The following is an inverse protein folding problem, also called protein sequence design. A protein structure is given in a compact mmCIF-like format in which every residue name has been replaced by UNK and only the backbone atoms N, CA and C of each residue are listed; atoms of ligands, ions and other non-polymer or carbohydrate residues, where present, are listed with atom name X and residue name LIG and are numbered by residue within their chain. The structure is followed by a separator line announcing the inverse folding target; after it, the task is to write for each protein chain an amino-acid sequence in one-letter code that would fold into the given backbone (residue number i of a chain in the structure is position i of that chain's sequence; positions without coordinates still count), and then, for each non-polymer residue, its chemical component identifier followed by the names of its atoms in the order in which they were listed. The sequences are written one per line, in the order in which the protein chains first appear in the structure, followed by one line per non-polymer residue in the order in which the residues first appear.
data_IF_675415943913
#
_entry.id   IF_675415943913
#
_cell.length_a   1.000
_cell.length_b   1.000
_cell.length_c   1.000
_cell.angle_alpha   90.00
_cell.angle_beta   90.00
_cell.angle_gamma   90.00
#
_symmetry.space_group_name_H-M   'P 1'
#
loop_
_entity.id
_entity.type
_entity.pdbx_description
1 polymer ?
#
# COMPACT_ATOMS: atom_id res chain seq x y z
N UNK A 1 -10.22 -1.56 13.45
CA UNK A 1 -10.61 -0.89 11.94
C UNK A 1 -10.69 -2.34 10.75
N UNK A 2 -10.43 -2.38 9.66
CA UNK A 2 -10.69 -3.39 9.09
C UNK A 2 -9.72 -4.49 8.87
N UNK A 3 -9.38 -5.93 9.41
CA UNK A 3 -8.13 -6.71 8.96
C UNK A 3 -8.33 -7.05 7.69
N UNK A 4 -6.81 -7.08 7.68
CA UNK A 4 -6.52 -7.47 5.95
C UNK A 4 -5.88 -9.50 6.13
N UNK A 5 -6.46 -10.00 5.03
CA UNK A 5 -5.76 -11.10 5.04
C UNK A 5 -5.54 -11.38 3.33
N UNK A 6 -6.53 -11.49 3.24
CA UNK A 6 -6.27 -11.63 0.95
C UNK A 6 -6.63 -10.63 0.66
N UNK A 7 -5.73 -9.95 -0.11
CA UNK A 7 -6.43 -8.92 -0.88
C UNK A 7 -6.11 -9.20 -2.87
N UNK A 8 -7.16 -9.56 -3.36
CA UNK A 8 -7.31 -9.93 -4.54
C UNK A 8 -7.86 -8.35 -5.30
N UNK A 9 -7.02 -8.14 -6.07
CA UNK A 9 -7.32 -6.88 -6.75
C UNK A 9 -6.60 -6.37 -7.98
N UNK A 10 -6.90 -5.76 -9.20
CA UNK A 10 -6.27 -5.08 -10.09
C UNK A 10 -5.42 -4.28 -9.74
N UNK A 11 -4.31 -3.57 -10.40
CA UNK A 11 -3.43 -3.19 -10.40
C UNK A 11 -3.32 -1.59 -10.96
N UNK A 12 -3.06 -0.21 -10.26
CA UNK A 12 -3.00 1.22 -10.44
C UNK A 12 -1.23 1.21 -10.74
N UNK A 13 -0.81 1.24 -12.09
CA UNK A 13 0.99 1.32 -11.68
C UNK A 13 1.36 2.82 -12.11
N UNK A 14 2.40 3.08 -11.18
CA UNK A 14 2.79 3.91 -10.94
C UNK A 14 4.01 4.17 -11.19
N UNK A 15 4.88 3.87 -12.31
CA UNK A 15 5.98 3.53 -12.64
C UNK A 15 7.23 4.65 -12.49
N UNK A 16 6.95 4.75 -11.41
CA UNK A 16 7.96 6.51 -10.83
C UNK A 16 8.92 5.64 -10.05
N UNK A 17 10.51 6.24 -10.13
CA UNK A 17 11.33 5.80 -8.88
C UNK A 17 11.46 7.53 -8.28
N UNK A 18 11.94 7.29 -6.73
CA UNK A 18 12.42 8.08 -5.95
C UNK A 18 10.95 9.00 -5.47
N UNK A 19 10.03 8.74 -5.61
CA UNK A 19 9.00 9.03 -5.49
C UNK A 19 9.14 10.03 -3.95
N UNK A 20 8.56 11.09 -3.57
CA UNK A 20 8.90 11.35 -2.36
C UNK A 20 7.27 11.84 -1.92
N UNK A 21 7.14 11.77 -0.30
CA UNK A 21 6.02 12.38 0.70
C UNK A 21 5.57 13.36 -0.14
N UNK A 22 6.36 14.64 -0.35
CA UNK A 22 5.79 15.73 -0.83
C UNK A 22 4.81 15.95 -2.48
N UNK A 23 5.41 14.83 -3.36
CA UNK A 23 4.23 14.35 -4.57
C UNK A 23 3.49 13.37 -3.88
N UNK A 24 4.06 12.61 -3.19
CA UNK A 24 2.51 11.85 -2.50
C UNK A 24 1.51 12.75 -2.14
N UNK A 25 1.75 13.53 -1.35
CA UNK A 25 0.68 14.68 -0.40
C UNK A 25 1.51 16.14 -0.61
N UNK A 26 0.80 16.52 -1.17
CA UNK A 26 1.83 18.26 -1.02
C UNK A 26 1.32 19.08 0.53
N UNK A 27 2.30 20.00 1.14
CA UNK A 27 2.95 20.40 2.27
C UNK A 27 2.11 20.91 2.61
N UNK A 28 0.80 21.88 1.50
CA UNK A 28 -0.18 22.85 1.74
C UNK A 28 -1.43 21.96 2.62
N UNK A 29 -1.27 20.43 2.59
CA UNK A 29 -2.45 19.62 2.98
C UNK A 29 -2.10 19.16 4.81
N UNK A 30 -0.93 19.60 5.36
CA UNK A 30 -0.51 18.97 6.11
C UNK A 30 -0.94 19.45 7.26
N UNK A 31 -2.42 20.39 7.39
CA UNK A 31 -2.46 20.62 8.76
C UNK A 31 -4.05 20.32 8.78
N UNK A 32 -4.14 18.93 7.93
CA UNK A 32 -5.35 18.45 7.92
C UNK A 32 -5.20 17.60 9.48
N UNK A 33 -6.59 17.38 9.99
CA UNK A 33 -6.46 16.68 11.17
C UNK A 33 -7.31 15.62 10.83
N UNK A 34 -8.05 15.52 10.06
CA UNK A 34 -9.09 14.61 9.77
C UNK A 34 -8.12 14.09 8.14
N UNK A 35 -8.78 12.48 8.84
CA UNK A 35 -8.20 11.67 7.30
C UNK A 35 -9.61 11.79 6.42
N UNK A 36 -10.54 11.49 6.66
CA UNK A 36 -11.54 11.51 5.78
C UNK A 36 -11.95 12.69 4.69
N UNK A 37 -11.79 11.87 3.27
CA UNK A 37 -11.89 12.96 2.06
C UNK A 37 -10.39 13.14 1.97
N UNK A 38 -9.45 12.52 2.77
CA UNK A 38 -8.51 13.07 2.51
C UNK A 38 -7.53 12.53 1.56
N UNK A 39 -8.12 11.59 0.81
CA UNK A 39 -7.44 10.80 -0.19
C UNK A 39 -7.77 11.51 -1.83
N UNK A 40 -8.82 12.81 -1.92
CA UNK A 40 -9.10 13.18 -3.24
C UNK A 40 -7.49 14.45 -3.52
N UNK A 41 -6.69 14.50 -2.28
CA UNK A 41 -5.13 15.14 -2.39
C UNK A 41 -3.78 14.42 -2.91
N UNK A 42 -4.00 12.93 -2.85
CA UNK A 42 -2.81 11.94 -3.56
C UNK A 42 -3.00 12.61 -4.87
N UNK A 43 -1.28 12.50 -4.63
CA UNK A 43 -0.65 13.08 -5.97
C UNK A 43 -1.44 14.23 -6.57
N UNK A 44 -1.58 15.45 -5.61
CA UNK A 44 -2.25 16.44 -6.06
C UNK A 44 -1.65 17.17 -7.48
N UNK A 45 -0.61 17.62 -7.27
CA UNK A 45 0.03 18.45 -8.20
C UNK A 45 0.52 17.64 -9.60
N UNK A 46 0.31 16.38 -9.51
CA UNK A 46 0.75 15.50 -10.64
C UNK A 46 -0.64 15.02 -11.30
N UNK A 47 -1.78 15.15 -10.53
CA UNK A 47 -3.26 14.56 -10.85
C UNK A 47 -3.89 15.61 -11.53
N UNK A 48 -3.89 16.99 -11.46
CA UNK A 48 -4.53 17.99 -11.95
C UNK A 48 -3.47 19.00 -12.53
N UNK A 49 -4.07 20.02 -13.31
CA UNK A 49 -3.72 21.29 -14.05
C UNK A 49 -3.89 22.39 -12.75
N UNK A 50 -3.16 23.00 -12.32
CA UNK A 50 -3.28 24.21 -11.46
C UNK A 50 -3.84 23.89 -10.44
N UNK A 51 -3.80 22.97 -9.97
CA UNK A 51 -4.72 22.20 -8.96
C UNK A 51 -6.01 22.35 -8.70
N UNK A 52 -6.87 22.38 -9.86
CA UNK A 52 -8.28 22.61 -10.34
C UNK A 52 -8.57 20.77 -10.66
N UNK A 53 -9.54 20.47 -9.73
CA UNK A 53 -10.25 18.79 -9.96
C UNK A 53 -10.88 18.89 -11.39
N UNK A 54 -11.30 19.55 -12.01
CA UNK A 54 -11.99 19.84 -13.23
C UNK A 54 -11.27 19.90 -14.65
N UNK A 55 -9.97 19.68 -13.96
CA UNK A 55 -8.77 19.66 -14.86
C UNK A 55 -7.83 18.44 -14.70
N UNK A 56 -8.11 17.10 -14.87
CA UNK A 56 -7.69 16.21 -14.70
C UNK A 56 -6.02 16.11 -16.01
N UNK A 57 -5.19 15.17 -15.25
CA UNK A 57 -4.21 15.56 -16.55
C UNK A 57 -4.64 13.71 -16.74
N UNK A 58 -4.97 13.17 -17.87
CA UNK A 58 -5.75 11.99 -18.37
C UNK A 58 -4.53 11.11 -18.40
N UNK A 59 -3.51 11.47 -18.67
CA UNK A 59 -2.20 10.77 -19.03
C UNK A 59 -1.33 9.94 -17.63
N UNK A 60 -2.21 10.82 -16.62
CA UNK A 60 -1.78 10.14 -14.78
C UNK A 60 -2.18 8.66 -14.92
N UNK A 61 -1.53 8.25 -14.42
CA UNK A 61 -2.46 6.95 -14.41
C UNK A 61 -3.73 6.77 -13.19
N UNK A 62 -3.38 7.41 -12.20
CA UNK A 62 -5.16 7.39 -11.26
C UNK A 62 -5.98 8.35 -12.10
N UNK A 63 -5.74 8.84 -12.62
CA UNK A 63 -6.95 9.50 -13.34
C UNK A 63 -7.42 8.38 -14.60
N UNK A 64 -6.86 7.85 -15.68
CA UNK A 64 -6.91 7.44 -16.42
C UNK A 64 -7.93 6.27 -15.66
N UNK A 65 -8.71 5.96 -16.38
CA UNK A 65 -9.92 4.59 -16.26
C UNK A 65 -10.08 3.63 -16.44
N UNK A 66 -8.78 3.53 -17.44
CA UNK A 66 -8.61 1.83 -18.02
C UNK A 66 -7.99 1.49 -16.86
N UNK A 67 -7.22 1.86 -14.98
CA UNK A 67 -6.75 1.84 -14.75
C UNK A 67 -8.03 1.38 -13.21
N UNK A 68 -7.86 0.45 -12.48
CA UNK A 68 -8.62 0.15 -11.09
C UNK A 68 -8.07 -0.41 -9.88
N UNK A 69 -8.34 -0.67 -8.99
CA UNK A 69 -8.12 -1.66 -8.14
C UNK A 69 -7.60 -0.59 -6.64
N UNK A 70 -7.01 -1.87 -5.66
CA UNK A 70 -6.97 -1.42 -4.70
C UNK A 70 -5.14 -1.58 -4.39
N UNK A 71 -4.48 -1.68 -5.85
CA UNK A 71 -2.88 -1.81 -5.67
C UNK A 71 -2.58 -1.19 -6.18
N UNK A 72 -1.89 -0.22 -5.37
CA UNK A 72 -0.62 0.83 -5.93
C UNK A 72 0.70 0.32 -6.03
N UNK A 73 1.18 -0.12 -7.93
CA UNK A 73 2.65 -0.73 -8.11
C UNK A 73 3.17 0.81 -8.08
N UNK A 74 3.93 0.79 -7.82
CA UNK A 74 5.04 2.32 -7.56
C UNK A 74 7.06 1.99 -7.48
N UNK A 75 7.13 2.70 -8.48
CA UNK A 75 8.83 2.04 -8.65
C UNK A 75 9.63 2.19 -7.75
N UNK A 76 11.30 2.25 -7.58
CA UNK A 76 12.03 1.81 -6.16
C UNK A 76 11.79 3.22 -5.66
N UNK A 77 12.73 3.14 -4.51
CA UNK A 77 12.87 4.00 -3.18
C UNK A 77 11.24 5.00 -3.14
N UNK A 78 10.27 4.26 -3.05
CA UNK A 78 8.73 5.09 -2.78
C UNK A 78 8.50 5.37 -0.95
N UNK A 79 7.89 6.67 -1.28
CA UNK A 79 8.06 7.49 0.30
C UNK A 79 9.38 8.12 0.71
N UNK A 80 9.93 8.37 -0.24
CA UNK A 80 11.35 8.81 0.39
C UNK A 80 11.11 10.15 0.80
N UNK A 81 11.99 10.85 1.15
CA UNK A 81 11.43 12.22 2.11
C UNK A 81 11.32 12.66 3.05
N UNK A 82 10.54 13.36 3.71
CA UNK A 82 10.03 14.28 5.19
C UNK A 82 9.22 12.80 5.78
N UNK A 83 9.54 12.63 6.83
CA UNK A 83 8.17 12.06 7.62
C UNK A 83 6.96 12.40 8.00
N UNK A 84 5.93 12.26 6.65
CA UNK A 84 4.65 12.33 6.92
C UNK A 84 3.64 11.23 6.60
N UNK A 85 2.92 11.11 7.93
CA UNK A 85 2.17 10.12 7.97
C UNK A 85 1.18 10.27 6.87
N UNK A 86 0.76 11.52 6.85
CA UNK A 86 -0.51 12.24 6.08
C UNK A 86 -0.68 11.58 4.42
N UNK A 87 0.51 10.99 3.87
CA UNK A 87 1.06 10.32 2.65
C UNK A 87 0.52 8.83 2.83
N UNK A 88 0.93 8.27 3.78
CA UNK A 88 0.12 7.08 3.69
C UNK A 88 -1.60 7.24 3.95
N UNK A 89 -2.10 7.97 4.78
CA UNK A 89 -3.43 8.42 5.26
C UNK A 89 -4.27 8.89 3.51
N UNK A 90 -3.68 9.45 2.92
CA UNK A 90 -3.74 9.84 1.48
C UNK A 90 -3.72 8.68 0.38
N UNK A 91 -2.99 7.82 0.68
CA UNK A 91 -3.27 6.69 -0.38
C UNK A 91 -4.57 5.51 0.40
N UNK A 92 -4.13 5.36 1.87
CA UNK A 92 -5.52 4.66 2.25
C UNK A 92 -6.98 4.99 1.47
N UNK A 93 -7.12 6.24 2.13
CA UNK A 93 -8.42 6.95 1.61
C UNK A 93 -8.85 6.80 0.59
N UNK A 94 -8.01 7.25 -0.51
CA UNK A 94 -7.55 7.44 -2.10
C UNK A 94 -8.51 5.54 -2.42
N UNK A 95 -8.13 4.92 -1.46
CA UNK A 95 -8.92 3.28 -1.76
C UNK A 95 -8.06 1.97 -2.11
N UNK A 96 -6.62 2.50 -2.15
CA UNK A 96 -5.68 1.34 -1.82
C UNK A 96 -5.35 0.80 -0.72
N UNK A 97 -5.63 -0.21 -0.62
CA UNK A 97 -5.08 -1.59 0.29
C UNK A 97 -3.49 -1.45 0.82
N UNK A 98 -3.02 -2.31 -0.38
CA UNK A 98 -1.76 -2.75 -0.83
C UNK A 98 -0.84 -1.24 -1.38
N UNK A 99 0.68 -1.08 -1.52
CA UNK A 99 1.19 -0.81 -2.03
C UNK A 99 2.60 -1.10 -2.21
N UNK A 100 3.00 -1.90 -3.48
CA UNK A 100 4.10 -2.43 -4.36
C UNK A 100 5.12 -1.82 -4.66
N UNK A 101 6.60 -1.91 -4.49
CA UNK A 101 7.64 -1.63 -4.69
C UNK A 101 8.72 -2.34 -4.04
N UNK A 102 9.76 -2.14 -5.21
CA UNK A 102 10.75 -2.76 -4.54
C UNK A 102 11.71 -2.19 -3.37
N UNK A 103 11.81 -1.57 -3.23
CA UNK A 103 12.04 -0.50 -2.32
C UNK A 103 11.39 0.67 -1.29
N UNK A 104 10.72 0.77 0.12
CA UNK A 104 10.35 1.90 0.49
C UNK A 104 11.56 2.48 1.70
N UNK A 105 11.22 3.73 1.65
CA UNK A 105 12.13 4.54 2.91
C UNK A 105 10.83 3.87 3.88
N UNK A 106 12.34 3.92 4.94
CA UNK A 106 11.69 2.93 6.73
C UNK A 106 10.52 3.99 6.92
N UNK A 107 10.51 5.37 7.37
CA UNK A 107 9.74 5.85 7.85
C UNK A 107 8.19 5.91 6.75
N UNK A 108 7.75 6.06 5.55
CA UNK A 108 6.98 5.73 5.08
C UNK A 108 6.21 4.16 5.07
N UNK A 109 7.15 3.44 5.35
CA UNK A 109 7.02 1.77 5.34
C UNK A 109 6.25 1.86 7.03
N UNK A 110 6.46 2.29 7.68
CA UNK A 110 6.22 2.18 9.52
C UNK A 110 4.98 3.05 9.25
N UNK A 111 4.89 4.52 9.07
CA UNK A 111 3.53 5.39 9.20
C UNK A 111 2.31 4.50 8.00
N UNK A 112 2.71 3.58 6.73
CA UNK A 112 1.83 2.65 6.31
C UNK A 112 1.11 1.91 7.00
N UNK A 113 1.95 0.78 8.03
CA UNK A 113 1.54 -0.58 8.52
C UNK A 113 0.77 0.10 9.59
N UNK A 114 1.27 1.45 9.98
CA UNK A 114 0.34 2.14 11.10
C UNK A 114 -1.32 2.47 10.83
N UNK A 115 -1.24 2.64 9.56
CA UNK A 115 -2.04 3.35 9.34
C UNK A 115 -3.00 1.86 7.97
N UNK A 116 -3.12 0.69 8.50
CA UNK A 116 -3.59 -0.23 7.69
C UNK A 116 -3.23 -0.35 6.20
N UNK A 117 -2.44 0.31 5.44
CA UNK A 117 -1.69 0.18 4.27
C UNK A 117 -1.02 -0.95 4.55
N UNK A 118 -0.88 -1.85 3.43
CA UNK A 118 0.33 -3.11 3.38
C UNK A 118 1.17 -2.56 2.12
N UNK A 119 2.60 -2.18 2.91
CA UNK A 119 3.66 -1.82 2.06
C UNK A 119 4.22 -3.39 1.66
N UNK A 120 4.34 -4.01 0.67
CA UNK A 120 4.98 -5.28 -0.04
C UNK A 120 6.51 -4.59 -0.68
N UNK A 121 7.63 -5.11 -0.30
CA UNK A 121 8.73 -5.07 -0.76
C UNK A 121 8.83 -6.35 -2.09
N UNK A 122 8.99 -6.07 -2.94
CA UNK A 122 9.27 -7.29 -3.89
C UNK A 122 10.64 -7.01 -4.67
N UNK A 123 11.25 -8.21 -5.47
CA UNK A 123 12.48 -8.02 -6.03
C UNK A 123 12.09 -6.77 -7.16
N UNK A 124 13.03 -6.03 -7.95
CA UNK A 124 12.89 -5.43 -8.76
C UNK A 124 12.35 -6.12 -10.36
N UNK A 125 12.99 -7.17 -10.50
CA UNK A 125 12.96 -8.32 -11.69
C UNK A 125 11.27 -8.45 -11.34
N UNK A 126 10.76 -8.71 -10.37
CA UNK A 126 9.28 -9.06 -9.95
C UNK A 126 7.87 -7.49 -10.49
N UNK A 127 8.86 -6.66 -9.73
CA UNK A 127 8.43 -4.97 -9.94
C UNK A 127 7.55 -4.87 -11.01
N UNK A 128 9.20 -5.76 -12.37
CA UNK A 128 8.98 -5.25 -13.77
C UNK A 128 8.16 -6.17 -14.42
N UNK A 129 7.86 -7.37 -13.52
CA UNK A 129 7.18 -8.19 -14.66
C UNK A 129 5.61 -7.60 -14.31
N UNK A 130 5.36 -6.83 -12.99
CA UNK A 130 3.88 -6.41 -13.04
C UNK A 130 3.82 -4.78 -13.91
N UNK A 131 4.44 -4.36 -14.12
CA UNK A 131 4.57 -3.16 -15.00
C UNK A 131 4.14 -3.65 -16.19
N UNK A 132 4.83 -4.54 -16.71
CA UNK A 132 4.69 -5.69 -17.69
C UNK A 132 3.24 -6.24 -18.65
N UNK A 133 3.21 -6.73 -17.13
CA UNK A 133 1.73 -7.32 -17.38
C UNK A 133 0.27 -6.45 -17.12
N UNK A 134 0.60 -5.32 -16.51
CA UNK A 134 -0.34 -4.24 -16.44
C UNK A 134 -0.76 -3.30 -17.81
N UNK A 135 0.54 -3.21 -18.31
CA UNK A 135 0.80 -2.49 -20.30
C UNK A 135 0.10 -3.45 -20.81
N UNK A 136 0.36 -4.41 -20.61
CA UNK A 136 -0.36 -5.51 -21.91
C UNK A 136 -1.91 -5.55 -21.61
N UNK A 137 -2.27 -5.79 -20.26
CA UNK A 137 -3.76 -5.82 -19.64
C UNK A 137 -3.80 -5.07 -18.31
N UNK A 138 -4.73 -3.87 -18.50
CA UNK A 138 -4.92 -3.26 -17.50
C UNK A 138 -5.77 -3.89 -16.50
N UNK A 139 -6.65 -4.78 -17.01
CA UNK A 139 -7.32 -5.70 -15.61
C UNK A 139 -6.19 -6.31 -14.97
N UNK A 140 -4.93 -6.67 -15.14
CA UNK A 140 -4.67 -7.63 -14.42
C UNK A 140 -4.60 -7.69 -12.97
N UNK A 141 -4.46 -8.67 -12.40
CA UNK A 141 -4.89 -9.14 -11.34
C UNK A 141 -4.12 -9.56 -10.29
N UNK A 142 -3.50 -9.05 -8.78
CA UNK A 142 -2.33 -9.69 -7.76
C UNK A 142 -3.61 -10.27 -7.02
N UNK A 143 -2.98 -11.25 -5.98
CA UNK A 143 -2.97 -11.91 -5.43
C UNK A 143 -1.97 -11.44 -4.01
N UNK A 144 -2.42 -10.47 -3.19
CA UNK A 144 -1.74 -10.49 -1.56
C UNK A 144 -2.02 -11.21 -0.76
N UNK A 145 -1.17 -12.31 -0.22
CA UNK A 145 -1.92 -12.88 0.96
C UNK A 145 -0.89 -12.53 2.19
N UNK A 146 -1.55 -11.90 3.33
CA UNK A 146 -0.75 -11.48 4.46
C UNK A 146 -0.08 -12.64 5.12
N UNK A 147 -1.28 -13.45 5.53
CA UNK A 147 -1.10 -15.00 6.26
C UNK A 147 -0.01 -15.65 6.15
N UNK A 148 0.33 -16.04 4.50
CA UNK A 148 1.49 -16.77 4.19
C UNK A 148 2.39 -15.58 3.30
N UNK A 149 2.51 -14.33 3.71
CA UNK A 149 3.03 -13.62 2.90
C UNK A 149 4.00 -13.63 1.79
N UNK A 150 2.83 -13.92 0.72
CA UNK A 150 2.86 -14.60 -0.41
C UNK A 150 2.41 -13.34 -1.31
N UNK A 151 3.07 -12.43 -2.56
CA UNK A 151 2.35 -12.02 -3.67
C UNK A 151 2.37 -12.99 -4.99
N UNK A 152 1.54 -13.09 -5.50
CA UNK A 152 1.37 -13.28 -6.90
C UNK A 152 0.71 -12.86 -8.06
N UNK A 153 1.04 -12.72 -9.31
CA UNK A 153 0.53 -12.37 -10.20
C UNK A 153 -0.79 -13.25 -10.70
N UNK A 154 -1.69 -12.82 -11.05
CA UNK A 154 -2.89 -13.40 -11.38
C UNK A 154 -2.70 -13.69 -12.67
N UNK A 155 -2.25 -15.15 -13.42
CA UNK A 155 -2.95 -15.44 -14.69
C UNK A 155 -4.38 -15.24 -15.36
N UNK A 156 -4.90 -14.31 -16.51
CA UNK A 156 -5.87 -14.35 -17.56
C UNK A 156 -5.98 -15.86 -17.34
N UNK A 157 -7.89 -15.77 -17.52
CA UNK A 157 -8.37 -17.42 -17.32
C UNK A 157 -8.37 -18.12 -18.94
N UNK A 158 -7.20 -17.38 -19.50
CA UNK A 158 -7.41 -17.99 -20.84
C UNK A 158 -6.10 -18.76 -21.13
N UNK A 159 -5.34 -18.47 -19.89
CA UNK A 159 -3.67 -19.20 -20.50
C UNK A 159 -3.60 -20.97 -19.23
N UNK A 160 -3.09 -21.26 -19.52
CA UNK A 160 -2.87 -22.94 -19.31
C UNK A 160 -2.02 -22.61 -17.59
N UNK A 161 -2.83 -23.22 -16.80
CA UNK A 161 -2.35 -22.93 -15.29
C UNK A 161 -0.87 -23.81 -14.90
N UNK A 162 -0.25 -22.80 -15.58
CA UNK A 162 1.09 -22.71 -15.18
C UNK A 162 1.63 -21.68 -13.60
N UNK A 163 1.40 -22.22 -12.51
CA UNK A 163 1.06 -21.63 -11.00
C UNK A 163 1.72 -20.72 -11.38
N UNK A 164 0.95 -19.04 -11.33
CA UNK A 164 1.64 -17.68 -11.28
C UNK A 164 3.11 -17.39 -10.77
N UNK A 165 3.35 -16.30 -11.32
CA UNK A 165 4.78 -15.52 -10.81
C UNK A 165 4.34 -14.88 -9.53
N UNK A 166 5.38 -15.49 -8.63
CA UNK A 166 4.93 -14.72 -7.13
C UNK A 166 6.68 -14.68 -6.30
N UNK A 167 6.20 -13.92 -5.23
CA UNK A 167 7.53 -13.88 -4.18
C UNK A 167 7.05 -13.67 -2.44
N UNK A 168 7.08 -14.56 -2.18
CA UNK A 168 7.08 -14.21 -0.53
C UNK A 168 7.82 -12.49 -0.34
N UNK A 169 7.65 -12.11 0.87
CA UNK A 169 7.77 -10.63 1.49
C UNK A 169 7.36 -10.38 3.25
N UNK A 170 8.36 -9.75 3.00
CA UNK A 170 8.82 -9.53 4.79
C UNK A 170 7.67 -8.72 5.55
N UNK A 171 7.24 -9.03 6.61
CA UNK A 171 6.43 -8.25 7.51
C UNK A 171 6.74 -8.39 9.13
N UNK A 172 6.98 -7.43 9.72
CA UNK A 172 7.31 -7.58 11.02
C UNK A 172 6.07 -8.16 12.07
N UNK A 173 6.40 -9.18 12.58
CA UNK A 173 5.37 -9.81 13.40
C UNK A 173 4.64 -9.10 14.15
N UNK A 174 4.44 -8.37 14.56
CA UNK A 174 3.81 -7.46 15.54
C UNK A 174 2.78 -7.02 15.02
N UNK A 175 3.80 -6.15 13.31
CA UNK A 175 2.34 -5.59 12.67
C UNK A 175 1.75 -6.28 11.61
N UNK A 176 1.81 -7.71 11.33
CA UNK A 176 1.23 -8.61 10.83
C UNK A 176 0.13 -9.17 11.93
N UNK A 177 0.11 -9.53 12.85
CA UNK A 177 -0.47 -9.89 13.75
C UNK A 177 -1.97 -8.35 13.72
N UNK A 178 -1.85 -7.34 14.00
CA UNK A 178 -2.21 -6.05 13.90
C UNK A 178 -3.29 -6.07 12.71
N UNK A 179 -2.17 -5.80 11.84
CA UNK A 179 -3.42 -6.04 10.47
C UNK A 179 -3.82 -6.97 10.03
N UNK A 180 -3.65 -8.61 10.44
CA UNK A 180 -4.70 -9.71 10.56
C UNK A 180 -5.89 -9.84 11.34
N UNK A 181 -6.16 -8.90 12.44
CA UNK A 181 -6.99 -8.85 13.42
C UNK A 181 -7.66 -7.29 13.58
N UNK A 182 -6.88 -6.98 12.60
CA UNK A 182 -8.04 -5.30 12.75
C UNK A 182 -7.52 -4.50 13.72
N UNK A 183 -6.10 -4.95 14.30
CA UNK A 183 -5.88 -4.24 15.86
C UNK A 183 -5.25 -2.99 15.44
N UNK A 184 -5.17 -1.46 16.07
CA UNK A 184 -4.30 -0.76 16.47
C UNK A 184 -3.07 -1.42 17.54
N UNK A 185 -2.48 -0.42 17.68
CA UNK A 185 -1.44 -0.71 19.37
C UNK A 185 -2.05 -0.76 20.56
N UNK A 186 -3.14 -0.33 21.18
CA UNK A 186 -4.05 -0.21 22.08
C UNK A 186 -4.43 -1.51 21.82
N UNK A 187 -5.20 -1.99 21.03
CA UNK A 187 -6.02 -3.32 20.92
C UNK A 187 -5.13 -4.67 20.65
N UNK A 188 -4.03 -4.20 20.48
CA UNK A 188 -2.76 -5.66 20.91
C UNK A 188 -2.28 -5.45 21.88
N UNK A 189 -2.29 -4.33 22.73
CA UNK A 189 -1.57 -4.38 24.42
C UNK A 189 -3.01 -5.12 24.98
N UNK A 190 -4.02 -4.74 24.73
CA UNK A 190 -5.36 -5.46 25.40
C UNK A 190 -5.57 -6.80 25.56
N UNK A 191 -5.47 -7.08 24.38
CA UNK A 191 -5.32 -8.41 24.19
C UNK A 191 -4.25 -9.50 24.32
N UNK A 192 -3.25 -8.55 24.88
CA UNK A 192 -2.08 -9.73 25.30
C UNK A 192 -1.92 -9.20 27.24
N UNK A 193 -3.09 -8.91 27.61
CA UNK A 193 -3.36 -8.55 29.15
C UNK A 193 -3.13 -10.09 29.94
N UNK A 194 -3.83 -11.07 29.46
CA UNK A 194 -2.81 -12.22 30.17
C UNK A 194 -2.22 -12.97 30.53
N UNK A 195 -1.43 -12.78 29.18
CA UNK A 195 0.52 -12.81 29.07
C UNK A 195 1.39 -11.81 30.16
N UNK A 196 0.98 -10.61 30.25
CA UNK A 196 1.17 -9.84 31.26
C UNK A 196 1.21 -10.29 32.02
N UNK A 197 -0.15 -10.41 32.40
CA UNK A 197 -0.39 -10.48 34.21
C UNK A 197 0.78 -12.49 34.82
N UNK A 198 0.54 -12.96 33.70
CA UNK A 198 1.36 -14.13 33.54
C UNK A 198 3.13 -14.15 34.04
N UNK A 199 3.00 -12.89 32.73
CA UNK A 199 4.62 -12.67 33.17
C UNK A 199 4.97 -12.21 34.24
N UNK A 200 4.42 -10.92 35.19
CA UNK A 200 4.37 -10.38 36.31
C UNK A 200 4.22 -11.58 37.53
N UNK A 201 3.17 -12.52 37.51
CA UNK A 201 3.50 -13.25 38.73
C UNK A 201 4.59 -14.48 38.42
N UNK A 202 5.46 -14.52 37.73
CA UNK A 202 6.45 -15.48 37.41
C UNK A 202 7.64 -14.66 37.76
N UNK A 203 7.93 -13.13 38.14
CA UNK A 203 9.21 -12.22 38.78
C UNK A 203 8.60 -12.11 40.69
N UNK A 204 7.38 -12.96 40.60
CA UNK A 204 7.09 -12.51 42.20
C UNK A 204 7.37 -13.69 43.35
#
# INVERSE_FOLDING_TARGET
MKAINIIKSSVVPLNMENVDTDQIIPARFLKATSRDGFGKNLFRDWRYINDDENKPKEDFPLNDKKYSGKILAAGKNFGCGSSREHAAWAIKDAGFDVVVSSFFADIFKNNSLNNFLLPVTVSDSFLQTIFEAVEKNPATEIEVNLEKQTIKLLESSEAPPSGGVGEAFEINSYKKTCLLNGYDDIDYLLNSKEEIIQYENSLA
#
